data_IF_419515565204
#
_entry.id   IF_419515565204
#
_cell.length_a   1.000
_cell.length_b   1.000
_cell.length_c   1.000
_cell.angle_alpha   90.00
_cell.angle_beta   90.00
_cell.angle_gamma   90.00
#
_symmetry.space_group_name_H-M   'P 1'
#
loop_
_entity.id
_entity.type
_entity.pdbx_description
1 polymer ?
#
# COMPACT_ATOMS: atom_id res chain seq x y z
N UNK A 1 -59.08 38.09 27.36
CA UNK A 1 -59.82 37.59 28.52
C UNK A 1 -58.47 36.20 28.93
N UNK A 2 -58.43 35.91 29.75
CA UNK A 2 -57.51 36.94 31.07
C UNK A 2 -56.86 36.29 31.78
N UNK A 3 -56.16 37.09 32.70
CA UNK A 3 -55.15 36.90 33.84
C UNK A 3 -54.08 35.66 33.79
N UNK A 4 -53.06 36.63 33.86
CA UNK A 4 -52.22 36.25 35.39
C UNK A 4 -52.32 35.14 36.11
N UNK A 5 -50.45 34.37 36.05
CA UNK A 5 -49.71 34.20 37.41
C UNK A 5 -48.37 33.49 37.27
N UNK A 6 -47.27 34.05 37.54
CA UNK A 6 -46.15 33.24 37.94
C UNK A 6 -46.14 32.69 39.35
N UNK A 7 -45.68 31.35 38.94
CA UNK A 7 -45.09 30.96 40.25
C UNK A 7 -43.76 30.40 40.36
N UNK A 8 -42.90 30.66 41.16
CA UNK A 8 -41.88 30.00 41.96
C UNK A 8 -41.82 28.91 42.55
N UNK A 9 -40.72 27.56 42.09
CA UNK A 9 -40.38 27.13 43.08
C UNK A 9 -40.57 25.27 42.77
N UNK A 10 -39.29 24.70 43.03
CA UNK A 10 -38.67 23.65 43.66
C UNK A 10 -39.41 22.48 43.95
N UNK A 11 -39.15 20.98 43.50
CA UNK A 11 -39.37 19.86 44.27
C UNK A 11 -39.08 19.00 43.01
N UNK A 12 -37.61 18.26 44.24
CA UNK A 12 -36.92 17.39 44.14
C UNK A 12 -37.97 16.21 43.67
N UNK A 13 -38.33 14.97 42.74
CA UNK A 13 -38.26 13.37 43.28
C UNK A 13 -37.17 12.87 43.21
N UNK A 14 -36.83 12.60 44.49
CA UNK A 14 -35.84 11.11 44.74
C UNK A 14 -36.82 10.13 44.08
N UNK A 15 -36.20 9.04 43.86
CA UNK A 15 -36.25 7.36 43.57
C UNK A 15 -36.62 6.74 42.61
N UNK A 16 -35.53 6.34 41.26
CA UNK A 16 -35.45 5.23 41.89
C UNK A 16 -34.13 4.49 41.17
N UNK A 17 -33.24 4.39 42.19
CA UNK A 17 -32.06 3.42 41.33
C UNK A 17 -32.56 2.00 41.21
N UNK A 18 -32.28 1.69 39.73
CA UNK A 18 -32.36 0.59 39.31
C UNK A 18 -31.01 0.17 39.10
N UNK A 19 -29.96 -0.29 40.00
CA UNK A 19 -28.73 -0.78 39.78
C UNK A 19 -29.19 -1.95 38.52
N UNK A 20 -28.03 -1.89 37.50
CA UNK A 20 -28.44 -2.71 36.30
C UNK A 20 -26.46 -2.53 35.61
N UNK A 21 -25.58 -3.53 35.99
CA UNK A 21 -24.20 -2.96 35.53
C UNK A 21 -24.35 -3.59 33.98
N UNK A 22 -23.61 -2.86 33.26
CA UNK A 22 -22.27 -3.07 32.47
C UNK A 22 -22.24 -2.54 31.36
N UNK A 23 -20.93 -2.11 30.90
CA UNK A 23 -20.83 -1.16 29.69
C UNK A 23 -21.08 -0.80 28.32
N UNK A 24 -21.46 -0.02 27.65
CA UNK A 24 -21.61 -0.08 26.27
C UNK A 24 -20.81 1.05 25.94
N UNK A 25 -20.19 2.22 26.84
CA UNK A 25 -19.47 3.47 26.49
C UNK A 25 -17.83 3.85 26.14
N UNK A 26 -17.35 2.26 26.36
CA UNK A 26 -16.05 2.01 26.46
C UNK A 26 -15.30 1.28 25.11
N UNK A 27 -16.10 1.17 24.42
CA UNK A 27 -15.46 -0.02 23.45
C UNK A 27 -15.48 1.25 21.96
N UNK A 28 -16.21 1.86 21.94
CA UNK A 28 -16.23 3.17 21.05
C UNK A 28 -15.42 4.22 20.96
N UNK A 29 -15.62 4.72 22.10
CA UNK A 29 -14.02 5.87 22.35
C UNK A 29 -12.88 5.77 22.28
N UNK A 30 -12.88 3.90 22.76
CA UNK A 30 -11.32 3.15 22.44
C UNK A 30 -10.98 3.14 20.99
N UNK A 31 -12.33 2.58 20.24
CA UNK A 31 -11.64 2.61 18.77
C UNK A 31 -11.36 3.82 18.22
N UNK A 32 -12.33 4.48 18.42
CA UNK A 32 -12.14 6.01 17.84
C UNK A 32 -10.94 6.87 18.02
N UNK A 33 -10.55 6.45 19.24
CA UNK A 33 -9.30 6.83 19.81
C UNK A 33 -7.87 6.09 19.30
N UNK A 34 -7.98 4.95 19.01
CA UNK A 34 -6.96 4.13 18.73
C UNK A 34 -6.88 4.51 17.16
N UNK A 35 -8.44 4.77 16.36
CA UNK A 35 -8.39 5.04 14.75
C UNK A 35 -7.55 6.80 14.91
N UNK A 36 -7.69 7.46 15.79
CA UNK A 36 -7.16 9.28 16.01
C UNK A 36 -5.71 8.95 16.06
N UNK A 37 -5.30 7.96 16.93
CA UNK A 37 -3.71 7.63 17.42
C UNK A 37 -3.06 7.08 16.36
N UNK A 38 -3.68 5.96 15.61
CA UNK A 38 -3.23 6.14 14.35
C UNK A 38 -2.83 6.49 13.05
N UNK A 39 -3.93 7.68 13.03
CA UNK A 39 -3.83 8.67 12.09
C UNK A 39 -2.72 9.74 12.03
N UNK A 40 -2.59 10.11 13.78
CA UNK A 40 -1.42 10.52 13.93
C UNK A 40 0.05 10.21 13.91
N UNK A 41 -0.27 8.73 14.29
CA UNK A 41 1.28 8.06 14.02
C UNK A 41 1.83 8.48 12.04
N UNK A 42 0.85 8.05 11.57
CA UNK A 42 0.61 8.07 10.22
C UNK A 42 0.99 9.69 9.83
N UNK A 43 0.51 10.26 10.16
CA UNK A 43 1.16 11.47 9.49
C UNK A 43 2.27 12.16 10.14
N UNK A 44 3.53 11.86 11.09
CA UNK A 44 4.90 11.87 11.37
C UNK A 44 5.71 10.83 10.16
N UNK A 45 5.16 10.99 8.69
CA UNK A 45 6.07 10.60 7.89
C UNK A 45 6.93 10.63 7.76
N UNK A 46 8.09 9.69 7.70
CA UNK A 46 9.66 9.89 7.41
C UNK A 46 9.41 10.17 5.85
N UNK A 47 10.77 10.99 5.67
CA UNK A 47 10.38 11.13 3.85
C UNK A 47 10.61 9.99 2.78
N UNK A 48 10.60 10.01 2.00
CA UNK A 48 11.01 8.80 0.96
C UNK A 48 12.49 9.38 0.71
N UNK A 49 13.27 8.15 1.16
CA UNK A 49 14.71 7.87 1.08
C UNK A 49 15.31 6.82 0.24
N UNK A 50 16.15 7.45 -0.38
CA UNK A 50 16.83 6.95 -1.78
C UNK A 50 15.94 7.18 -2.69
N UNK A 51 14.60 7.99 -3.03
CA UNK A 51 14.36 8.36 -4.04
C UNK A 51 13.28 9.07 -4.49
N UNK A 52 12.27 9.15 -5.07
CA UNK A 52 11.34 10.10 -5.12
C UNK A 52 10.16 8.95 -5.15
N UNK A 53 8.75 9.31 -4.63
CA UNK A 53 7.37 8.73 -5.10
C UNK A 53 6.17 9.04 -4.16
N UNK A 54 5.33 7.92 -3.89
CA UNK A 54 4.34 8.59 -2.92
C UNK A 54 3.83 6.81 -1.97
N UNK A 55 4.22 7.28 -0.68
CA UNK A 55 3.88 6.42 -0.02
C UNK A 55 2.38 6.14 0.65
N UNK A 56 2.04 5.24 0.88
CA UNK A 56 0.50 4.96 1.72
C UNK A 56 0.60 3.74 2.76
N UNK A 57 -0.40 4.03 3.64
CA UNK A 57 -0.09 2.92 4.80
C UNK A 57 -1.69 2.55 4.70
N UNK A 58 -1.36 1.24 4.85
CA UNK A 58 -2.44 0.42 4.94
C UNK A 58 -2.79 -0.29 6.66
N UNK A 59 -3.60 0.70 7.08
CA UNK A 59 -3.42 0.13 8.51
C UNK A 59 -3.91 -1.21 9.47
N UNK A 60 -3.17 -1.98 9.36
CA UNK A 60 -3.93 -3.19 9.42
C UNK A 60 -2.60 -4.19 9.70
N UNK A 61 -2.35 -5.46 11.05
CA UNK A 61 -1.89 -6.09 11.27
C UNK A 61 -2.22 -7.35 10.55
N UNK A 62 -2.97 -7.49 10.14
CA UNK A 62 -3.74 -9.04 9.11
C UNK A 62 -1.97 -9.74 8.02
N UNK A 63 -2.89 -11.07 7.62
CA UNK A 63 -1.36 -11.97 7.22
C UNK A 63 -1.50 -12.02 6.04
N UNK A 64 -2.58 -11.65 4.93
CA UNK A 64 -2.97 -11.90 3.65
C UNK A 64 -3.48 -10.91 3.37
N UNK A 65 -2.51 -10.02 2.77
CA UNK A 65 -3.26 -8.70 1.40
C UNK A 65 -3.18 -9.21 0.15
N UNK A 66 -4.32 -8.89 -0.72
CA UNK A 66 -5.06 -9.11 -1.61
C UNK A 66 -5.03 -7.75 -2.50
N UNK A 67 -4.82 -7.07 -3.52
CA UNK A 67 -4.75 -6.33 -4.24
C UNK A 67 -4.83 -6.77 -5.79
N UNK A 68 -5.54 -5.35 -6.56
CA UNK A 68 -5.36 -5.53 -8.23
C UNK A 68 -4.30 -4.49 -8.20
N UNK A 69 -3.37 -4.27 -9.14
CA UNK A 69 -2.24 -3.17 -9.35
C UNK A 69 -2.32 -3.09 -10.82
N UNK A 70 -2.65 -2.04 -11.26
CA UNK A 70 -2.58 -1.33 -12.41
C UNK A 70 -1.14 -0.43 -12.54
N UNK A 71 -1.14 -1.34 -13.73
CA UNK A 71 0.73 -0.79 -13.91
C UNK A 71 0.53 0.36 -15.07
N UNK A 72 1.77 1.03 -14.78
CA UNK A 72 1.41 2.51 -15.73
C UNK A 72 2.45 1.75 -17.10
N UNK A 73 1.96 2.78 -18.42
CA UNK A 73 2.92 3.07 -19.55
C UNK A 73 3.83 3.71 -19.24
N UNK A 74 5.14 3.43 -19.21
CA UNK A 74 6.17 3.85 -18.91
C UNK A 74 7.16 4.70 -20.12
N UNK A 75 6.59 3.97 -21.46
CA UNK A 75 6.82 4.66 -22.30
C UNK A 75 6.33 5.69 -23.18
N UNK A 76 6.01 6.80 -23.81
CA UNK A 76 4.86 7.44 -24.02
C UNK A 76 4.87 6.82 -25.95
N UNK A 77 4.08 7.30 -26.10
CA UNK A 77 3.42 6.05 -27.94
C UNK A 77 4.41 6.74 -28.93
N UNK A 78 5.19 7.66 -28.72
CA UNK A 78 7.02 7.89 -29.63
C UNK A 78 7.84 6.73 -29.04
N UNK A 79 7.67 6.84 -27.94
CA UNK A 79 8.84 5.35 -27.27
C UNK A 79 9.91 6.04 -26.34
N UNK A 80 9.92 7.28 -26.28
CA UNK A 80 10.62 8.01 -25.13
C UNK A 80 10.31 7.57 -24.05
N UNK A 81 10.82 7.36 -22.84
CA UNK A 81 10.41 6.93 -21.45
C UNK A 81 10.05 8.50 -21.05
N UNK A 82 9.36 7.95 -19.53
CA UNK A 82 8.14 9.19 -18.93
C UNK A 82 9.10 9.72 -18.03
N UNK A 83 10.31 9.05 -17.30
CA UNK A 83 11.14 9.20 -16.33
C UNK A 83 12.61 8.50 -16.26
N UNK A 84 13.15 8.78 -15.65
CA UNK A 84 15.27 8.23 -16.12
C UNK A 84 16.00 8.35 -14.85
N UNK A 85 16.87 8.20 -14.72
CA UNK A 85 17.52 8.56 -13.66
C UNK A 85 17.60 7.36 -12.29
N UNK A 86 17.06 6.60 -12.44
CA UNK A 86 16.54 5.21 -11.07
C UNK A 86 15.78 4.22 -11.28
N UNK A 87 16.05 3.41 -10.55
CA UNK A 87 14.79 2.03 -11.15
C UNK A 87 13.46 2.30 -10.60
N UNK A 88 12.66 2.20 -11.21
CA UNK A 88 10.96 2.04 -11.19
C UNK A 88 10.93 0.96 -10.47
N UNK A 89 9.75 1.51 -9.38
CA UNK A 89 9.47 0.46 -8.77
C UNK A 89 8.02 0.73 -8.21
N UNK A 90 6.95 -0.42 -8.32
CA UNK A 90 5.56 -0.18 -7.78
C UNK A 90 5.32 -1.77 -6.82
N UNK A 91 4.94 -1.36 -5.78
CA UNK A 91 4.96 -2.52 -4.78
C UNK A 91 3.85 -1.76 -3.22
N UNK A 92 3.88 -3.35 -2.95
CA UNK A 92 3.40 -3.55 -1.55
C UNK A 92 4.10 -4.01 -0.62
N UNK A 93 3.92 -4.36 0.61
CA UNK A 93 4.42 -5.17 1.21
C UNK A 93 3.85 -4.59 2.96
N UNK A 94 4.92 -4.86 3.86
CA UNK A 94 4.57 -4.72 5.26
C UNK A 94 5.56 -3.94 6.00
N UNK A 95 5.54 -3.51 7.25
CA UNK A 95 6.29 -2.57 7.89
C UNK A 95 6.41 -3.19 9.43
N UNK A 96 7.24 -3.63 10.26
CA UNK A 96 7.27 -4.16 11.79
C UNK A 96 8.69 -3.85 11.85
N UNK A 97 9.11 -4.99 12.45
CA UNK A 97 10.58 -5.76 13.23
C UNK A 97 11.74 -5.47 11.92
N UNK A 98 10.28 -6.35 10.19
CA UNK A 98 11.43 -6.79 9.40
C UNK A 98 10.75 -5.44 8.06
N UNK A 99 11.06 -5.33 7.33
CA UNK A 99 10.07 -4.28 6.28
C UNK A 99 10.31 -5.39 5.19
N UNK A 100 9.67 -5.52 4.26
CA UNK A 100 9.12 -5.58 3.11
C UNK A 100 8.51 -4.43 1.77
N UNK A 101 9.59 -5.16 0.75
CA UNK A 101 9.01 -4.37 -0.41
C UNK A 101 8.58 -5.63 -1.76
N UNK A 102 7.61 -5.66 -2.33
CA UNK A 102 6.92 -6.69 -3.19
C UNK A 102 6.28 -6.41 -3.86
N UNK A 103 6.03 -6.68 -5.15
CA UNK A 103 5.30 -5.74 -6.50
C UNK A 103 6.37 -6.16 -6.98
N UNK A 104 6.91 -5.25 -8.14
CA UNK A 104 7.06 -5.12 -9.60
C UNK A 104 8.50 -3.99 -9.36
N UNK A 105 9.30 -4.32 -10.55
CA UNK A 105 10.65 -3.26 -11.10
C UNK A 105 10.24 -3.51 -12.21
N UNK A 106 10.49 -2.24 -12.65
CA UNK A 106 10.19 -1.60 -14.22
C UNK A 106 11.77 -2.51 -15.17
N UNK A 107 11.45 -3.10 -16.11
CA UNK A 107 12.36 -3.41 -17.09
C UNK A 107 12.91 -2.42 -18.31
N UNK A 108 13.46 -1.27 -18.35
CA UNK A 108 13.51 -0.51 -19.79
C UNK A 108 13.84 -1.55 -20.90
N UNK A 109 14.73 -1.94 -20.26
CA UNK A 109 15.22 -2.94 -21.83
C UNK A 109 14.50 -3.76 -22.25
N UNK A 110 13.18 -4.12 -21.75
CA UNK A 110 12.30 -5.60 -22.02
C UNK A 110 11.03 -4.85 -22.18
N UNK A 111 10.45 -3.52 -21.95
CA UNK A 111 9.34 -2.42 -21.58
C UNK A 111 8.52 -3.45 -20.65
N UNK A 112 8.56 -3.97 -19.75
CA UNK A 112 8.01 -5.16 -19.16
C UNK A 112 7.79 -4.38 -17.33
N UNK A 113 7.24 -4.91 -16.72
CA UNK A 113 7.26 -5.15 -15.39
C UNK A 113 7.67 -6.14 -14.83
N UNK A 114 8.38 -6.40 -13.87
CA UNK A 114 9.07 -7.45 -13.17
C UNK A 114 8.84 -7.89 -12.11
N UNK A 115 8.40 -9.09 -11.58
CA UNK A 115 8.40 -9.59 -9.77
C UNK A 115 9.49 -9.01 -9.21
N UNK A 116 9.00 -8.42 -8.05
CA UNK A 116 10.45 -7.75 -7.26
C UNK A 116 9.96 -8.29 -5.90
N UNK A 117 10.62 -9.03 -5.20
CA UNK A 117 10.41 -9.38 -3.55
C UNK A 117 11.72 -8.79 -2.97
N UNK A 118 11.01 -8.27 -1.52
CA UNK A 118 12.55 -7.93 -0.46
C UNK A 118 11.54 -8.48 0.75
N UNK A 119 12.62 -9.09 1.71
CA UNK A 119 12.12 -9.09 2.86
C UNK A 119 13.36 -9.11 4.03
N UNK A 120 13.61 -8.33 4.58
CA UNK A 120 14.89 -7.63 5.14
C UNK A 120 16.07 -7.37 3.95
N UNK A 121 17.20 -8.32 4.63
CA UNK A 121 17.84 -8.04 3.81
C UNK A 121 17.87 -8.87 2.41
N UNK A 122 17.04 -9.68 2.47
CA UNK A 122 16.41 -10.84 1.19
C UNK A 122 16.06 -10.29 0.16
N UNK A 123 16.33 -10.73 -1.03
CA UNK A 123 16.32 -10.13 -1.76
C UNK A 123 16.23 -11.12 -3.30
N UNK A 124 16.17 -12.30 -2.94
CA UNK A 124 16.63 -13.54 -3.97
C UNK A 124 15.76 -14.48 -3.78
N UNK A 125 14.20 -14.04 -4.16
CA UNK A 125 13.25 -15.21 -4.28
C UNK A 125 13.51 -16.09 -5.13
N UNK A 126 12.75 -17.24 -4.93
CA UNK A 126 12.89 -18.72 -5.65
C UNK A 126 11.55 -18.19 -6.19
N UNK A 127 11.42 -18.64 -7.58
CA UNK A 127 10.18 -18.84 -8.17
C UNK A 127 9.66 -20.16 -7.79
N UNK A 128 8.65 -20.26 -7.87
CA UNK A 128 7.70 -21.69 -7.60
C UNK A 128 7.12 -22.06 -8.66
N UNK A 129 6.46 -21.04 -9.61
CA UNK A 129 5.53 -21.18 -10.96
C UNK A 129 5.66 -19.85 -12.01
N UNK A 130 5.88 -20.17 -12.81
CA UNK A 130 5.59 -19.00 -13.58
C UNK A 130 7.14 -18.02 -14.18
N UNK A 131 8.35 -18.89 -13.44
CA UNK A 131 9.17 -18.16 -14.05
C UNK A 131 9.71 -17.58 -15.61
N UNK A 132 9.43 -18.81 -16.40
CA UNK A 132 10.08 -18.37 -17.76
C UNK A 132 9.26 -17.39 -18.72
N UNK A 133 8.07 -17.20 -18.04
CA UNK A 133 6.65 -16.10 -18.50
C UNK A 133 6.90 -14.91 -17.80
N UNK A 134 7.36 -14.71 -16.63
CA UNK A 134 7.22 -13.29 -16.27
C UNK A 134 8.73 -12.90 -15.52
N UNK A 135 9.55 -13.58 -15.95
CA UNK A 135 11.18 -12.92 -15.51
C UNK A 135 11.91 -13.08 -16.51
N UNK A 136 13.06 -12.68 -16.41
CA UNK A 136 14.11 -12.43 -17.88
C UNK A 136 13.63 -11.60 -18.92
N UNK A 137 13.81 -12.33 -19.72
CA UNK A 137 13.52 -11.07 -21.14
C UNK A 137 11.73 -10.71 -21.04
N UNK A 138 11.14 -11.55 -20.21
CA UNK A 138 9.42 -11.32 -20.07
C UNK A 138 9.71 -10.80 -18.40
N UNK A 139 7.50 -10.67 -18.85
CA UNK A 139 7.58 -9.44 -17.43
C UNK A 139 5.95 -9.30 -17.72
N UNK A 140 5.05 -8.73 -16.59
CA UNK A 140 4.12 -8.30 -17.12
C UNK A 140 3.71 -6.82 -17.91
N UNK A 141 2.63 -6.77 -18.69
CA UNK A 141 2.84 -6.04 -19.67
C UNK A 141 2.43 -4.71 -18.73
N UNK A 142 3.45 -3.88 -19.30
CA UNK A 142 2.78 -2.20 -19.32
C UNK A 142 0.87 -1.76 -19.51
N UNK A 143 0.41 -1.14 -18.65
CA UNK A 143 -1.13 -0.36 -18.77
C UNK A 143 -2.10 -1.47 -18.67
N UNK A 144 -1.47 -2.99 -17.95
CA UNK A 144 -2.47 -3.92 -17.53
C UNK A 144 -2.81 -4.03 -16.28
N UNK A 145 -3.85 -5.15 -16.10
CA UNK A 145 -3.97 -5.40 -14.40
C UNK A 145 -3.06 -6.49 -13.67
N UNK A 146 -2.42 -6.06 -12.76
CA UNK A 146 -1.94 -7.50 -12.37
C UNK A 146 -2.60 -7.53 -10.48
N UNK A 147 -3.52 -8.73 -10.57
CA UNK A 147 -4.17 -9.41 -8.98
C UNK A 147 -2.43 -9.98 -8.24
N UNK A 148 -2.60 -8.92 -7.05
CA UNK A 148 -1.01 -9.58 -6.09
C UNK A 148 -1.77 -9.96 -4.76
N UNK A 149 -1.84 -10.80 -4.72
CA UNK A 149 -1.66 -11.45 -3.41
C UNK A 149 0.00 -11.68 -2.49
N UNK A 150 -0.28 -11.36 -1.05
CA UNK A 150 1.32 -11.42 -0.72
C UNK A 150 0.94 -12.09 1.11
N UNK A 151 0.97 -13.46 1.04
CA UNK A 151 1.69 -13.77 2.65
C UNK A 151 2.67 -13.41 3.47
N UNK A 152 2.63 -12.62 4.12
CA UNK A 152 3.47 -12.53 4.88
C UNK A 152 3.99 -13.69 5.81
N UNK A 153 3.78 -14.76 5.63
CA UNK A 153 4.01 -16.02 6.40
C UNK A 153 3.30 -17.17 5.75
N UNK A 154 3.68 -18.22 4.91
CA UNK A 154 2.83 -19.49 4.57
C UNK A 154 3.68 -20.06 4.70
N UNK A 155 3.66 -20.96 5.19
CA UNK A 155 4.69 -22.54 6.05
C UNK A 155 5.87 -21.73 6.46
N UNK A 156 6.62 -20.74 7.25
CA UNK A 156 7.83 -20.22 7.53
C UNK A 156 7.94 -19.28 6.46
N UNK A 157 7.71 -19.04 5.20
CA UNK A 157 7.94 -18.61 4.45
C UNK A 157 7.50 -16.79 3.77
N UNK A 158 7.58 -15.81 3.59
CA UNK A 158 6.88 -14.90 2.69
C UNK A 158 6.47 -15.34 1.15
N UNK A 159 5.36 -15.14 1.00
CA UNK A 159 5.01 -15.62 -0.56
C UNK A 159 4.52 -14.45 -1.53
N UNK A 160 4.82 -14.73 -2.59
CA UNK A 160 3.69 -13.66 -3.37
C UNK A 160 3.78 -14.39 -4.61
N UNK A 161 2.39 -13.85 -4.93
CA UNK A 161 1.37 -14.70 -6.29
C UNK A 161 1.05 -13.61 -6.82
N UNK A 162 1.14 -13.21 -8.54
CA UNK A 162 0.89 -12.40 -9.54
C UNK A 162 0.13 -13.37 -10.85
N UNK A 163 -0.55 -12.81 -10.96
CA UNK A 163 -1.94 -12.85 -11.76
C UNK A 163 -1.95 -11.96 -12.92
N UNK A 164 -1.89 -12.32 -14.22
CA UNK A 164 -1.82 -11.07 -15.12
C UNK A 164 -0.98 -11.50 -16.78
N UNK A 165 -1.18 -10.35 -17.51
CA UNK A 165 -0.67 -10.63 -18.96
C UNK A 165 0.51 -10.29 -18.92
N UNK A 166 1.43 -11.24 -19.74
CA UNK A 166 3.11 -10.69 -20.02
C UNK A 166 3.20 -10.23 -21.21
N UNK A 167 4.16 -9.86 -21.64
CA UNK A 167 4.28 -8.67 -22.29
C UNK A 167 4.04 -9.06 -24.03
N UNK A 168 4.52 -10.66 -23.86
CA UNK A 168 3.82 -11.72 -25.39
C UNK A 168 2.23 -11.98 -25.23
N UNK A 169 1.57 -11.59 -24.37
CA UNK A 169 0.29 -11.61 -24.66
C UNK A 169 -0.41 -13.39 -23.64
N UNK A 170 0.69 -13.80 -23.28
CA UNK A 170 0.33 -15.25 -22.15
C UNK A 170 -0.32 -14.55 -21.23
N UNK A 171 -1.38 -14.75 -20.69
CA UNK A 171 -2.09 -14.52 -19.29
C UNK A 171 -1.92 -15.65 -18.57
N UNK A 172 -1.31 -15.73 -17.22
CA UNK A 172 -1.21 -16.75 -16.14
C UNK A 172 -0.76 -16.19 -14.88
N UNK A 173 0.18 -16.92 -14.04
CA UNK A 173 0.44 -16.72 -12.50
C UNK A 173 1.99 -16.95 -12.64
N UNK A 174 2.09 -16.43 -11.55
CA UNK A 174 3.95 -16.02 -11.09
C UNK A 174 3.68 -16.47 -9.37
N UNK A 175 4.50 -17.27 -8.94
CA UNK A 175 4.34 -17.37 -7.66
C UNK A 175 6.13 -17.55 -7.00
N UNK A 176 6.06 -16.58 -6.34
CA UNK A 176 7.52 -16.85 -5.33
C UNK A 176 7.50 -16.29 -4.29
N UNK A 177 9.01 -17.08 -3.62
CA UNK A 177 8.68 -16.75 -2.13
C UNK A 177 10.27 -16.18 -1.35
N UNK A 178 10.67 -15.69 -0.78
CA UNK A 178 11.83 -15.87 0.21
C UNK A 178 11.74 -16.49 1.25
N UNK A 179 12.17 -17.61 1.42
CA UNK A 179 12.41 -18.91 2.57
C UNK A 179 12.64 -18.23 4.14
N UNK A 180 12.15 -18.61 5.37
CA UNK A 180 12.58 -19.00 6.51
C UNK A 180 12.21 -17.69 6.60
N UNK A 181 11.48 -16.45 6.60
CA UNK A 181 11.39 -15.16 6.75
C UNK A 181 10.70 -14.96 8.61
N UNK A 182 9.81 -16.38 8.03
CA UNK A 182 9.00 -16.42 9.90
C UNK A 182 8.46 -15.23 10.39
N UNK A 183 8.03 -14.25 9.77
CA UNK A 183 7.26 -12.89 9.87
C UNK A 183 6.42 -13.84 10.60
N UNK A 184 5.97 -13.13 12.33
CA UNK A 184 4.61 -13.45 12.83
C UNK A 184 4.16 -12.15 13.12
N UNK A 185 4.46 -10.88 13.27
CA UNK A 185 3.95 -9.58 13.33
C UNK A 185 4.39 -8.70 12.48
N UNK A 186 3.30 -7.86 11.87
CA UNK A 186 3.70 -6.93 11.12
C UNK A 186 2.67 -5.71 11.66
N UNK A 187 3.46 -4.00 11.92
CA UNK A 187 2.72 -2.74 12.37
C UNK A 187 1.89 -2.75 11.45
N UNK A 188 2.08 -2.39 10.11
CA UNK A 188 1.03 -1.73 9.35
C UNK A 188 1.40 -2.58 7.89
N UNK A 189 0.63 -2.98 6.95
CA UNK A 189 1.04 -2.64 5.40
C UNK A 189 1.45 -1.04 5.00
N UNK A 190 1.77 -1.34 3.21
CA UNK A 190 1.89 0.06 2.76
C UNK A 190 1.61 -0.42 1.41
N UNK A 191 1.90 0.57 0.63
CA UNK A 191 1.69 0.57 -1.07
C UNK A 191 2.30 1.62 -1.60
N UNK A 192 3.16 1.70 -2.39
CA UNK A 192 4.22 2.48 -3.17
C UNK A 192 4.44 2.57 -4.31
N UNK A 193 4.85 3.63 -4.79
CA UNK A 193 5.35 3.85 -6.66
C UNK A 193 6.43 5.08 -5.97
N UNK A 194 7.42 4.26 -6.45
CA UNK A 194 9.10 5.04 -6.20
C UNK A 194 9.72 5.11 -7.94
N UNK A 195 10.84 6.03 -8.01
CA UNK A 195 11.68 5.88 -8.33
C UNK A 195 12.83 5.96 -7.30
N UNK A 196 13.68 4.69 -7.38
CA UNK A 196 14.54 4.56 -6.37
C UNK A 196 15.68 4.97 -6.87
N UNK A 197 16.81 5.44 -5.84
CA UNK A 197 18.55 5.25 -6.49
C UNK A 197 19.01 4.62 -5.33
N UNK A 198 20.55 4.18 -5.88
CA UNK A 198 21.52 3.87 -4.55
C UNK A 198 21.58 4.84 -3.35
N UNK A 199 21.84 5.81 -3.41
CA UNK A 199 22.16 7.01 -2.90
C UNK A 199 20.98 8.02 -2.78
N UNK A 200 21.02 8.99 -1.64
CA UNK A 200 20.03 10.16 -1.60
C UNK A 200 20.83 10.97 -2.68
N UNK A 201 21.83 11.31 -2.79
CA UNK A 201 22.51 12.26 -3.43
C UNK A 201 22.54 12.35 -4.88
N UNK A 202 22.12 11.36 -5.06
CA UNK A 202 21.57 10.75 -6.61
C UNK A 202 20.29 11.45 -6.56
N UNK A 203 19.45 11.36 -5.94
CA UNK A 203 18.20 11.92 -6.71
C UNK A 203 17.97 13.24 -7.01
N UNK A 204 18.86 13.93 -7.16
CA UNK A 204 18.96 14.33 -7.72
C UNK A 204 18.95 14.42 -9.27
N UNK A 205 19.42 13.33 -10.03
CA UNK A 205 19.60 13.10 -10.89
C UNK A 205 18.69 12.39 -11.70
N UNK A 206 17.51 12.04 -10.89
CA UNK A 206 16.16 11.63 -11.52
C UNK A 206 15.30 12.86 -12.25
N UNK A 207 14.76 12.20 -13.25
CA UNK A 207 14.10 13.12 -14.22
C UNK A 207 12.64 12.80 -14.73
N UNK A 208 11.34 13.46 -14.45
CA UNK A 208 10.07 12.89 -14.96
C UNK A 208 9.71 13.50 -15.98
N UNK A 209 9.54 13.24 -17.48
CA UNK A 209 9.56 14.69 -18.38
C UNK A 209 7.54 14.03 -18.43
N UNK A 210 7.28 13.52 -18.22
CA UNK A 210 5.78 13.11 -18.42
C UNK A 210 5.24 12.35 -17.31
N UNK A 211 4.09 12.76 -16.30
CA UNK A 211 3.39 11.95 -15.46
C UNK A 211 3.25 10.21 -15.68
N UNK A 212 3.20 9.38 -14.59
CA UNK A 212 2.73 8.41 -14.71
C UNK A 212 1.84 8.21 -13.60
N UNK A 213 0.81 7.02 -13.44
CA UNK A 213 0.35 6.45 -12.33
C UNK A 213 0.23 5.03 -12.19
N UNK A 214 0.35 4.58 -11.19
CA UNK A 214 0.11 3.11 -10.59
C UNK A 214 -1.12 3.29 -9.34
N UNK A 215 -1.57 2.36 -9.43
CA UNK A 215 -2.72 2.48 -8.81
C UNK A 215 -3.29 1.01 -8.00
N UNK A 216 -3.41 0.88 -7.10
CA UNK A 216 -4.20 -0.08 -5.78
C UNK A 216 -5.60 -0.16 -5.50
N UNK A 217 -6.22 -1.01 -6.19
CA UNK A 217 -7.69 -0.93 -6.06
C UNK A 217 -8.08 -2.54 -5.33
N UNK A 218 -9.26 -3.01 -4.82
CA UNK A 218 -9.99 -3.86 -4.49
C UNK A 218 -8.69 -4.17 -3.00
N UNK A 219 -8.82 -3.27 -2.24
CA UNK A 219 -7.49 -3.53 -0.97
C UNK A 219 -7.89 -4.57 -0.04
N UNK A 220 -7.82 -5.79 0.00
CA UNK A 220 -8.34 -6.69 1.26
C UNK A 220 -7.36 -6.74 2.05
N UNK A 221 -7.25 -6.89 3.19
CA UNK A 221 -6.07 -7.81 4.67
C UNK A 221 -7.33 -8.80 4.87
N UNK A 222 -6.65 -9.64 4.83
CA UNK A 222 -7.30 -10.98 6.14
C UNK A 222 -9.04 -11.10 4.94
N UNK A 223 -8.87 -10.67 3.77
CA UNK A 223 -10.47 -10.97 3.35
C UNK A 223 -11.51 -9.31 4.02
N UNK A 224 -10.72 -8.82 4.45
CA UNK A 224 -11.77 -7.03 5.01
C UNK A 224 -10.86 -6.13 4.03
N UNK A 225 -11.99 -5.41 3.77
CA UNK A 225 -11.43 -3.75 2.92
C UNK A 225 -10.51 -3.31 3.74
N UNK A 226 -9.05 -2.45 3.49
CA UNK A 226 -8.83 -1.88 4.20
C UNK A 226 -8.85 0.01 3.33
N UNK A 227 -8.71 0.80 4.00
CA UNK A 227 -9.15 2.38 3.36
C UNK A 227 -7.20 2.80 3.66
N UNK A 228 -6.85 3.03 2.39
CA UNK A 228 -5.52 3.29 2.53
C UNK A 228 -5.34 4.93 3.25
N UNK A 229 -4.43 5.22 3.64
CA UNK A 229 -3.58 6.51 4.36
C UNK A 229 -2.54 7.13 3.43
N UNK A 230 -3.01 8.45 2.95
CA UNK A 230 -1.51 9.12 2.73
C UNK A 230 -0.23 9.07 3.66
N UNK A 231 0.77 9.16 3.47
CA UNK A 231 1.81 8.95 4.36
C UNK A 231 3.01 9.91 4.14
N UNK A 232 4.00 9.59 2.76
CA UNK A 232 4.78 10.50 2.48
C UNK A 232 4.66 10.97 0.85
N UNK A 233 5.31 11.89 0.60
CA UNK A 233 4.98 12.46 -0.40
C UNK A 233 6.38 12.96 -1.52
N UNK A 234 7.25 12.69 -1.99
CA UNK A 234 8.10 13.23 -2.56
C UNK A 234 8.55 13.62 -4.25
N UNK A 235 7.97 14.83 -4.87
CA UNK A 235 7.52 14.75 -6.41
C UNK A 235 6.55 13.73 -7.22
N UNK A 236 5.58 13.46 -5.96
CA UNK A 236 4.04 12.67 -6.44
C UNK A 236 3.07 13.08 -5.60
N UNK A 237 1.55 12.87 -5.98
CA UNK A 237 0.86 13.14 -5.66
C UNK A 237 -0.19 11.73 -5.22
N UNK A 238 -0.88 11.72 -3.76
CA UNK A 238 -1.61 10.57 -3.79
C UNK A 238 -2.96 10.82 -3.99
N UNK A 239 -3.84 9.63 -3.50
CA UNK A 239 -5.02 10.22 -3.86
C UNK A 239 -5.81 8.40 -3.25
N UNK A 240 -6.83 8.65 -2.40
CA UNK A 240 -7.12 7.75 -1.46
C UNK A 240 -8.25 7.57 -1.38
N UNK A 241 -9.34 6.71 -1.79
CA UNK A 241 -10.93 6.14 -1.84
C UNK A 241 -11.09 4.97 -1.59
N UNK A 242 -11.91 4.79 -0.80
CA UNK A 242 -12.61 3.17 -0.55
C UNK A 242 -11.69 2.18 -1.05
N UNK A 243 -10.69 1.65 -0.23
CA UNK A 243 -10.14 0.68 -0.43
C UNK A 243 -9.11 0.50 -1.84
N UNK A 244 -8.65 1.82 -2.07
CA UNK A 244 -8.04 2.11 -3.51
C UNK A 244 -6.88 2.96 -2.94
N UNK A 245 -5.74 2.85 -3.98
CA UNK A 245 -5.02 4.32 -3.65
C UNK A 245 -4.28 4.61 -5.04
N UNK A 246 -4.54 5.84 -5.57
CA UNK A 246 -3.32 5.74 -7.08
C UNK A 246 -2.63 6.87 -6.58
N UNK A 247 -1.33 6.57 -6.95
CA UNK A 247 0.19 7.48 -6.60
C UNK A 247 0.52 7.99 -7.85
N UNK A 248 0.66 9.44 -8.32
CA UNK A 248 0.48 9.86 -9.63
C UNK A 248 2.26 10.18 -9.05
N UNK A 249 3.21 9.90 -9.94
CA UNK A 249 4.60 10.69 -10.03
C UNK A 249 4.57 11.64 -10.96
N UNK A 250 5.09 13.08 -10.21
CA UNK A 250 4.69 14.01 -11.32
C UNK A 250 6.08 14.58 -11.69
N UNK A 251 6.16 15.68 -13.01
CA UNK A 251 7.00 15.89 -13.40
C UNK A 251 7.96 16.49 -12.71
N UNK A 252 9.15 16.05 -13.16
CA UNK A 252 10.52 16.78 -12.00
C UNK A 252 11.47 16.76 -13.18
N UNK A 253 11.36 18.48 -13.45
CA UNK A 253 12.60 18.93 -14.34
C UNK A 253 13.58 18.97 -14.33
#
# INVERSE_FOLDING_TARGET
MGKFRKIMGVALVSGMVISGLGGIGTTQANADEMRAHSYMKALQAEPIKKGIGGRSILNSTGSVLTTKVTLPEIKNSNGTLKAKGGELYIYSGFSGSVESDIGFLYSETYNVWKPYMKVGEDKYPIYIEGKDEFTNLNGFKPGTEVQLTIYKNLNGNTRATYWGTNGKGYTGRLISEIKNTNISKVNNWKALSTIAVKDDSQTKNIKVNTQYRATFSDILIDNKPVNPISNATEFAKIYTNNNKVSIDIIEKK
#
